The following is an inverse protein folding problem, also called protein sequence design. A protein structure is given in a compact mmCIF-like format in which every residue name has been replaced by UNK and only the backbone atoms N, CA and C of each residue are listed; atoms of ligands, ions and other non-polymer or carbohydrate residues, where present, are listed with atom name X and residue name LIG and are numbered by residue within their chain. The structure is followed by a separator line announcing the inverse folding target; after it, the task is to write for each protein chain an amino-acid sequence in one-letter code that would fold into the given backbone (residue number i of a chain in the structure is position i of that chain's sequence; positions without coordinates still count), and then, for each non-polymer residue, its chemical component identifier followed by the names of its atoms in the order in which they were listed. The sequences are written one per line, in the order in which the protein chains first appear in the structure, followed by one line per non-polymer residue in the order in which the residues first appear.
data_IF_499060519601
#
_entry.id   IF_499060519601
#
_cell.length_a   1.000
_cell.length_b   1.000
_cell.length_c   1.000
_cell.angle_alpha   90.00
_cell.angle_beta   90.00
_cell.angle_gamma   90.00
#
_symmetry.space_group_name_H-M   'P 1'
#
loop_
_entity.id
_entity.type
_entity.pdbx_description
1 polymer ?
#
# COMPACT_ATOMS: atom_id res chain seq x y z
N UNK A 1 -1.79 -7.78 2.39
CA UNK A 1 -0.51 -8.44 1.99
C UNK A 1 -0.57 -9.61 2.25
N UNK A 2 -0.56 -9.76 3.61
CA UNK A 2 -0.42 -11.20 4.46
C UNK A 2 -1.26 -11.86 4.57
N UNK A 3 -2.76 -11.50 4.29
CA UNK A 3 -3.67 -12.51 3.93
C UNK A 3 -3.65 -13.57 2.61
N UNK A 4 -2.99 -13.08 1.68
CA UNK A 4 -2.57 -13.35 0.53
C UNK A 4 -1.34 -14.23 0.38
N UNK A 5 -0.22 -13.90 1.26
CA UNK A 5 0.75 -14.40 1.77
C UNK A 5 0.08 -16.14 2.49
N UNK A 6 -0.47 -15.83 3.35
CA UNK A 6 -1.26 -17.25 3.96
C UNK A 6 -1.87 -18.39 3.02
N UNK A 7 -2.52 -17.15 2.04
CA UNK A 7 -3.66 -18.27 1.09
C UNK A 7 -2.73 -18.64 0.39
N UNK A 8 -1.56 -18.43 -0.60
CA UNK A 8 -0.64 -19.11 -0.98
C UNK A 8 0.25 -20.13 0.32
N UNK A 9 0.12 -19.58 0.82
CA UNK A 9 1.51 -20.42 1.86
C UNK A 9 0.10 -22.01 2.13
N UNK A 10 -0.66 -21.77 2.63
CA UNK A 10 -1.89 -22.88 2.85
C UNK A 10 -1.73 -23.77 1.17
N UNK A 11 -2.61 -22.92 0.12
CA UNK A 11 -2.71 -22.98 -0.94
C UNK A 11 -2.04 -24.58 -1.82
N UNK A 12 -0.52 -23.96 -1.38
CA UNK A 12 0.56 -24.31 -1.66
C UNK A 12 1.52 -25.43 -0.91
N UNK A 13 1.16 -25.53 0.34
CA UNK A 13 1.37 -26.28 1.28
C UNK A 13 3.01 -25.94 1.21
N UNK A 14 3.51 -24.40 1.46
CA UNK A 14 4.79 -23.80 1.23
C UNK A 14 4.65 -22.61 2.63
N UNK A 15 6.28 -22.82 2.48
CA UNK A 15 6.63 -21.82 4.15
C UNK A 15 5.88 -20.41 3.80
N UNK A 16 5.41 -19.75 4.86
CA UNK A 16 5.48 -18.39 4.42
C UNK A 16 6.46 -17.13 3.98
N UNK A 17 7.68 -17.96 4.13
CA UNK A 17 9.02 -17.13 3.19
C UNK A 17 8.85 -17.03 2.25
N UNK A 18 8.67 -18.63 1.79
CA UNK A 18 8.03 -18.78 0.18
C UNK A 18 7.25 -18.45 -0.36
N UNK A 19 6.22 -18.73 0.08
CA UNK A 19 4.76 -17.87 -0.44
C UNK A 19 4.75 -16.39 -0.63
N UNK A 20 5.51 -15.74 0.37
CA UNK A 20 6.14 -14.13 0.35
C UNK A 20 6.67 -14.02 -1.12
N UNK A 21 7.58 -14.85 -1.23
CA UNK A 21 8.95 -14.36 -2.74
C UNK A 21 8.06 -14.90 -3.75
N UNK A 22 7.20 -16.11 -3.71
CA UNK A 22 6.22 -16.55 -4.85
C UNK A 22 4.95 -14.96 -5.26
N UNK A 23 4.40 -14.72 -4.21
CA UNK A 23 3.48 -13.70 -4.54
C UNK A 23 4.31 -12.37 -5.20
N UNK A 24 5.64 -12.21 -4.42
CA UNK A 24 6.24 -11.22 -5.03
C UNK A 24 6.41 -11.24 -6.64
N UNK A 25 7.01 -12.37 -6.98
CA UNK A 25 7.75 -12.78 -8.07
C UNK A 25 6.80 -12.77 -9.18
N UNK A 26 5.88 -14.10 -8.44
CA UNK A 26 4.62 -14.45 -9.65
C UNK A 26 3.30 -14.20 -9.40
N UNK A 27 3.29 -13.14 -8.58
CA UNK A 27 1.70 -12.69 -8.15
C UNK A 27 1.19 -11.85 -9.25
N UNK A 28 -0.50 -12.50 -9.36
CA UNK A 28 -0.75 -11.67 -10.95
C UNK A 28 -2.29 -11.61 -10.23
N UNK A 29 -3.35 -10.99 -9.98
CA UNK A 29 -4.35 -10.57 -9.87
C UNK A 29 -5.55 -11.00 -11.11
N UNK A 30 -4.54 -10.95 -12.31
CA UNK A 30 -5.27 -11.50 -13.80
C UNK A 30 -4.81 -12.75 -14.28
N UNK A 31 -5.90 -13.40 -14.41
CA UNK A 31 -5.56 -14.85 -15.19
C UNK A 31 -5.66 -15.21 -16.41
N UNK A 32 -5.91 -13.80 -17.23
CA UNK A 32 -6.29 -13.67 -18.46
C UNK A 32 -4.85 -13.79 -19.41
N UNK A 33 -3.82 -13.27 -18.90
CA UNK A 33 -2.55 -12.92 -19.46
C UNK A 33 -0.94 -14.27 -18.94
N UNK A 34 -2.18 -14.98 -19.03
CA UNK A 34 -0.54 -16.13 -18.50
C UNK A 34 -1.15 -16.97 -20.41
N UNK A 35 -0.47 -16.31 -21.39
CA UNK A 35 -0.06 -16.56 -22.69
C UNK A 35 0.69 -18.22 -22.66
N UNK A 36 2.43 -17.79 -21.28
CA UNK A 36 3.07 -18.72 -21.29
C UNK A 36 2.70 -19.36 -19.40
N UNK A 37 2.29 -20.74 -19.27
CA UNK A 37 2.30 -20.88 -17.79
C UNK A 37 3.44 -21.62 -17.59
N UNK A 38 4.05 -20.15 -16.97
CA UNK A 38 5.68 -20.64 -16.55
C UNK A 38 5.52 -21.21 -15.13
N UNK A 39 6.32 -22.48 -15.32
CA UNK A 39 6.41 -23.84 -14.16
C UNK A 39 8.04 -23.03 -13.57
N UNK A 40 7.61 -23.48 -12.24
CA UNK A 40 9.08 -23.28 -11.32
C UNK A 40 8.73 -24.03 -10.41
N UNK A 41 10.17 -24.46 -9.62
CA UNK A 41 10.19 -25.21 -8.58
C UNK A 41 10.10 -24.56 -7.28
N UNK A 42 9.20 -24.96 -6.59
CA UNK A 42 9.10 -24.72 -4.90
C UNK A 42 9.56 -26.04 -3.83
N UNK A 43 9.99 -25.77 -2.92
CA UNK A 43 10.28 -26.40 -1.74
C UNK A 43 8.77 -26.83 -0.88
N UNK A 44 8.68 -27.76 -0.67
CA UNK A 44 7.39 -27.66 0.33
C UNK A 44 7.72 -28.10 1.81
N UNK A 45 6.78 -27.64 2.52
CA UNK A 45 6.85 -27.77 3.88
C UNK A 45 7.27 -29.08 4.32
N UNK A 46 8.18 -29.47 5.01
CA UNK A 46 8.25 -30.85 5.48
C UNK A 46 9.77 -32.07 4.37
N UNK A 47 9.91 -31.62 3.64
CA UNK A 47 10.03 -31.74 2.08
C UNK A 47 11.55 -31.25 2.19
N UNK A 48 12.78 -32.42 2.01
CA UNK A 48 13.80 -31.83 1.93
C UNK A 48 15.00 -32.69 0.74
N UNK A 49 15.55 -31.97 0.23
CA UNK A 49 16.71 -32.92 -1.11
C UNK A 49 15.71 -32.54 -2.76
N UNK A 50 16.18 -32.72 -3.19
CA UNK A 50 15.67 -32.71 -4.96
C UNK A 50 14.23 -32.95 -5.11
N UNK A 51 14.17 -33.83 -4.16
CA UNK A 51 12.73 -34.76 -4.18
C UNK A 51 11.65 -34.33 -3.55
N UNK A 52 12.24 -33.31 -2.79
CA UNK A 52 11.67 -32.15 -1.88
C UNK A 52 10.60 -30.85 -2.97
N UNK A 53 10.75 -30.77 -4.31
CA UNK A 53 10.84 -30.09 -4.93
C UNK A 53 9.54 -29.99 -5.80
N UNK A 54 8.62 -28.89 -5.64
CA UNK A 54 7.14 -29.56 -6.83
C UNK A 54 7.14 -28.22 -7.80
N UNK A 55 6.54 -28.65 -8.65
CA UNK A 55 6.46 -27.92 -10.08
C UNK A 55 5.17 -26.93 -9.81
N UNK A 56 4.72 -26.17 -9.61
CA UNK A 56 3.80 -25.51 -9.92
C UNK A 56 3.58 -24.22 -10.96
N UNK A 57 2.90 -23.76 -11.48
CA UNK A 57 2.20 -23.18 -12.49
C UNK A 57 1.63 -21.60 -12.19
N UNK A 58 2.50 -20.52 -12.88
CA UNK A 58 2.35 -19.32 -12.55
C UNK A 58 -0.02 -19.14 -12.31
N UNK A 59 0.07 -19.79 -12.83
CA UNK A 59 -2.13 -19.59 -13.02
C UNK A 59 -2.63 -20.29 -11.71
N UNK A 60 -1.46 -21.51 -11.61
CA UNK A 60 -1.87 -21.47 -9.91
C UNK A 60 -2.00 -20.59 -8.55
N UNK A 61 -0.86 -20.13 -8.73
CA UNK A 61 -0.76 -18.67 -7.63
C UNK A 61 -2.10 -17.84 -8.21
N UNK A 62 -1.72 -17.22 -9.38
CA UNK A 62 -3.91 -16.36 -9.98
C UNK A 62 -4.58 -17.03 -9.28
N UNK A 63 -5.02 -17.89 -9.49
CA UNK A 63 -6.04 -18.79 -9.02
C UNK A 63 -6.39 -18.20 -7.01
N UNK A 64 -5.36 -18.60 -6.47
CA UNK A 64 -5.19 -18.43 -5.14
C UNK A 64 -5.60 -16.71 -4.63
N UNK A 65 -4.50 -15.89 -5.48
CA UNK A 65 -4.46 -14.42 -5.57
C UNK A 65 -5.97 -14.02 -5.62
N UNK A 66 -6.40 -14.20 -6.54
CA UNK A 66 -7.64 -13.29 -7.00
C UNK A 66 -8.82 -13.61 -6.41
N UNK A 67 -9.50 -14.48 -5.94
CA UNK A 67 -10.69 -14.44 -4.94
C UNK A 67 -10.15 -13.78 -3.86
N UNK A 68 -9.07 -13.65 -3.24
CA UNK A 68 -8.49 -12.45 -2.21
C UNK A 68 -8.73 -11.71 -1.96
N UNK A 69 -8.28 -10.75 -3.63
CA UNK A 69 -8.65 -9.94 -3.64
C UNK A 69 -9.63 -9.45 -4.29
N UNK A 70 -10.88 -9.92 -4.72
CA UNK A 70 -11.96 -9.97 -5.49
C UNK A 70 -12.81 -9.73 -3.94
N UNK A 71 -12.30 -10.53 -3.16
CA UNK A 71 -13.37 -10.24 -1.33
C UNK A 71 -12.69 -9.24 -0.42
N UNK A 72 -11.44 -8.95 -1.24
CA UNK A 72 -11.09 -7.56 -0.50
C UNK A 72 -11.83 -5.80 -1.20
N UNK A 73 -11.81 -6.36 -2.41
CA UNK A 73 -12.22 -5.41 -2.97
C UNK A 73 -14.37 -5.25 -2.80
N UNK A 74 -14.80 -6.47 -2.80
CA UNK A 74 -16.16 -6.44 -2.52
C UNK A 74 -16.71 -5.98 -1.03
N UNK A 75 -15.68 -5.92 0.18
CA UNK A 75 -15.77 -5.60 1.14
C UNK A 75 -15.52 -4.34 1.04
N UNK A 76 -14.75 -3.67 0.27
CA UNK A 76 -14.68 -2.37 0.43
C UNK A 76 -15.66 -1.44 -0.38
N UNK A 77 -16.12 -2.30 -1.69
CA UNK A 77 -17.72 -1.58 -2.02
C UNK A 77 -18.80 -2.00 -0.94
N UNK A 78 -18.83 -2.57 0.02
CA UNK A 78 -19.89 -2.22 0.72
C UNK A 78 -19.54 -1.91 1.88
N UNK A 79 -18.52 -1.37 2.01
CA UNK A 79 -18.22 -0.08 2.97
C UNK A 79 -18.51 1.40 2.04
N UNK A 80 -18.18 1.29 0.98
CA UNK A 80 -18.86 2.35 0.08
C UNK A 80 -20.34 2.65 0.38
N UNK A 81 -21.37 1.74 -0.07
CA UNK A 81 -22.53 1.82 -0.26
C UNK A 81 -23.19 2.45 1.36
N UNK A 82 -22.45 1.62 2.28
CA UNK A 82 -23.06 1.65 3.62
C UNK A 82 -22.95 3.28 4.04
N UNK A 83 -21.68 3.42 3.57
CA UNK A 83 -21.30 5.28 3.77
C UNK A 83 -21.94 6.16 2.45
N UNK A 84 -22.77 5.68 1.95
CA UNK A 84 -23.71 6.69 1.10
C UNK A 84 -22.73 7.25 -0.21
N UNK A 85 -21.53 6.90 -0.06
CA UNK A 85 -20.29 7.17 -1.28
C UNK A 85 -20.78 6.69 -2.48
N UNK A 86 -21.86 7.02 -3.50
CA UNK A 86 -21.64 6.24 -4.71
C UNK A 86 -20.93 6.96 -5.81
N UNK A 87 -21.36 5.89 -6.50
CA UNK A 87 -19.97 6.69 -8.64
C UNK A 87 -20.44 7.89 -8.60
N UNK A 88 -22.20 8.33 -8.88
CA UNK A 88 -22.01 9.47 -9.17
C UNK A 88 -21.26 11.00 -8.19
N UNK A 89 -20.99 10.81 -7.00
CA UNK A 89 -20.56 11.57 -5.84
C UNK A 89 -18.93 11.37 -6.05
N UNK A 90 -18.59 9.97 -6.27
CA UNK A 90 -16.58 9.89 -6.29
C UNK A 90 -16.91 9.00 -7.44
N UNK A 91 -16.65 9.42 -8.78
CA UNK A 91 -15.88 8.75 -9.64
C UNK A 91 -14.96 7.77 -9.74
N UNK A 92 -14.18 9.07 -8.98
CA UNK A 92 -12.27 8.26 -9.15
C UNK A 92 -11.93 7.76 -7.29
N UNK A 93 -10.96 6.97 -7.76
CA UNK A 93 -10.80 6.25 -6.23
C UNK A 93 -8.96 6.08 -6.72
N UNK A 94 -8.21 5.81 -5.42
CA UNK A 94 -6.71 6.04 -5.59
C UNK A 94 -6.34 4.79 -4.81
N UNK A 95 -5.87 3.64 -5.16
CA UNK A 95 -5.63 2.41 -4.68
C UNK A 95 -3.56 2.66 -4.31
N UNK A 96 -3.39 2.52 -3.02
CA UNK A 96 -2.28 3.02 -2.32
C UNK A 96 -1.46 1.91 -1.45
N UNK A 97 -0.30 2.09 -1.22
CA UNK A 97 -0.09 0.53 -0.06
C UNK A 97 0.47 -0.74 -0.90
N UNK A 98 1.61 -1.60 -0.18
CA UNK A 98 2.24 -2.35 -0.61
C UNK A 98 0.94 -3.34 -1.44
N UNK A 99 -0.13 -3.56 -1.21
CA UNK A 99 -0.67 -4.54 -2.16
C UNK A 99 -1.10 -3.95 -3.07
N UNK A 100 -1.35 -2.96 -3.10
CA UNK A 100 -1.45 -2.20 -4.45
C UNK A 100 -0.47 -2.36 -5.95
N UNK A 101 0.71 -3.12 -5.32
CA UNK A 101 1.82 -2.73 -6.31
C UNK A 101 1.68 -4.36 -6.82
N UNK A 102 0.86 -4.96 -6.63
CA UNK A 102 0.60 -6.56 -7.01
C UNK A 102 -0.15 -6.30 -8.68
N UNK A 103 0.18 -7.20 -9.19
CA UNK A 103 0.30 -7.40 -11.01
C UNK A 103 -1.07 -7.47 -10.94
N UNK A 104 -1.81 -6.40 -11.91
CA UNK A 104 -3.58 -6.71 -12.12
C UNK A 104 -4.64 -5.93 -10.62
N UNK A 105 -3.60 -5.38 -9.70
CA UNK A 105 -4.55 -5.20 -9.00
C UNK A 105 -5.13 -4.26 -8.73
N UNK A 106 -4.72 -2.94 -9.73
CA UNK A 106 -5.37 -1.88 -10.31
C UNK A 106 -6.54 -2.13 -11.13
N UNK A 107 -6.55 -2.90 -12.10
CA UNK A 107 -7.34 -3.09 -13.56
C UNK A 107 -8.29 -4.03 -12.49
N UNK A 108 -8.04 -5.07 -11.94
CA UNK A 108 -9.33 -5.59 -10.81
C UNK A 108 -10.24 -4.76 -10.03
N UNK A 109 -9.48 -3.73 -9.34
CA UNK A 109 -10.05 -2.93 -8.38
C UNK A 109 -11.20 -1.93 -9.54
N UNK A 110 -10.62 -1.36 -10.44
CA UNK A 110 -11.51 -0.96 -11.40
C UNK A 110 -12.86 -1.42 -12.00
N UNK A 111 -12.66 -2.44 -12.50
CA UNK A 111 -13.56 -3.64 -12.60
C UNK A 111 -14.28 -3.49 -11.27
N UNK A 112 -14.24 -3.85 -10.37
CA UNK A 112 -14.75 -4.55 -9.34
C UNK A 112 -15.91 -3.22 -8.52
N UNK A 113 -15.45 -1.81 -8.54
CA UNK A 113 -15.92 -0.89 -7.65
C UNK A 113 -16.40 0.00 -8.72
N UNK A 114 -15.95 -0.46 -10.09
CA UNK A 114 -16.73 0.06 -11.36
C UNK A 114 -16.29 2.09 -11.59
N UNK A 115 -15.18 2.41 -10.76
CA UNK A 115 -14.19 3.82 -11.18
C UNK A 115 -12.93 3.84 -11.83
N UNK A 116 -12.69 5.01 -12.12
CA UNK A 116 -11.29 5.12 -12.51
C UNK A 116 -10.43 4.89 -11.13
N UNK A 117 -9.50 3.95 -11.34
CA UNK A 117 -8.25 3.81 -10.32
C UNK A 117 -7.01 4.17 -10.80
N UNK A 118 -6.08 4.69 -9.77
CA UNK A 118 -5.46 5.58 -10.00
C UNK A 118 -4.23 5.13 -9.01
N UNK A 119 -3.18 4.82 -9.40
CA UNK A 119 -2.26 4.19 -8.25
C UNK A 119 -1.76 5.78 -7.84
N UNK A 120 -1.58 5.75 -5.87
CA UNK A 120 -1.21 6.64 -5.30
C UNK A 120 0.45 6.63 -5.04
N UNK A 121 0.79 7.39 -4.59
CA UNK A 121 2.31 7.74 -4.21
C UNK A 121 2.19 8.34 -3.12
N UNK A 122 3.33 8.57 -1.94
CA UNK A 122 2.92 9.88 -0.86
C UNK A 122 3.73 10.93 -1.66
N UNK A 123 3.03 12.26 -1.42
CA UNK A 123 3.51 13.14 -1.74
C UNK A 123 3.08 14.24 -0.30
N UNK A 124 4.54 15.53 -1.10
CA UNK A 124 4.80 16.19 0.53
C UNK A 124 5.95 15.64 1.41
N UNK A 125 6.70 15.31 1.33
CA UNK A 125 7.50 14.69 2.31
C UNK A 125 9.01 14.84 1.59
N UNK A 126 9.12 16.47 1.93
CA UNK A 126 10.52 16.58 1.36
C UNK A 126 11.57 15.46 2.29
N UNK A 127 12.99 15.23 1.49
CA UNK A 127 13.77 14.22 1.64
C UNK A 127 13.34 12.61 1.86
N UNK A 128 12.16 12.58 1.06
CA UNK A 128 12.25 11.33 0.97
C UNK A 128 12.99 10.81 -0.12
N UNK A 129 13.88 9.62 0.26
CA UNK A 129 14.64 9.08 -0.53
C UNK A 129 13.65 8.36 -2.08
N UNK A 130 14.31 8.58 -3.58
CA UNK A 130 13.28 8.26 -4.84
C UNK A 130 12.87 6.22 -4.60
N UNK A 131 13.28 5.65 -3.96
CA UNK A 131 13.32 4.38 -3.62
C UNK A 131 12.20 4.28 -2.67
N UNK A 132 11.85 5.21 -1.53
CA UNK A 132 10.66 4.91 -0.42
C UNK A 132 9.93 6.34 -0.86
N UNK A 133 9.76 6.37 -2.35
CA UNK A 133 8.31 7.51 -2.58
C UNK A 133 7.44 6.51 -3.38
N UNK A 134 7.60 5.54 -3.58
CA UNK A 134 6.54 4.34 -3.88
C UNK A 134 5.06 4.17 -3.13
N UNK A 135 3.98 3.36 -3.76
CA UNK A 135 3.12 3.42 -3.00
C UNK A 135 3.23 2.54 -2.08
N UNK A 136 3.76 1.54 -1.77
CA UNK A 136 4.12 0.67 -0.47
C UNK A 136 4.75 1.47 0.71
N UNK A 137 5.10 2.53 0.67
CA UNK A 137 5.63 3.44 1.51
C UNK A 137 4.66 4.04 2.29
N UNK A 138 3.58 4.42 1.81
CA UNK A 138 2.31 5.64 1.54
C UNK A 138 2.20 5.40 3.27
N UNK A 139 1.99 4.31 3.71
CA UNK A 139 1.56 3.72 5.30
C UNK A 139 2.33 5.19 5.95
N UNK A 140 3.80 4.61 5.75
CA UNK A 140 4.75 4.93 6.97
C UNK A 140 5.07 6.68 6.32
N UNK A 141 4.59 6.77 5.03
CA UNK A 141 4.92 8.46 4.99
C UNK A 141 3.93 9.22 5.61
N UNK A 142 2.94 8.09 5.81
CA UNK A 142 1.36 8.73 6.55
C UNK A 142 1.31 9.21 7.80
N UNK A 143 2.05 8.25 8.75
CA UNK A 143 2.35 8.52 9.87
C UNK A 143 3.59 9.56 10.31
N UNK A 144 4.75 9.35 9.22
CA UNK A 144 5.33 10.61 9.39
C UNK A 144 4.69 12.14 9.49
N UNK A 145 3.93 12.01 8.65
CA UNK A 145 3.37 13.20 7.99
C UNK A 145 2.41 13.69 8.80
N UNK A 146 1.79 12.48 9.45
CA UNK A 146 0.35 12.84 10.81
C UNK A 146 1.46 13.23 12.05
N UNK A 147 2.92 12.48 12.46
CA UNK A 147 3.45 12.90 13.66
C UNK A 147 3.61 14.06 13.73
N UNK A 148 4.46 14.50 12.63
CA UNK A 148 4.60 16.01 12.26
C UNK A 148 3.52 17.19 12.11
N UNK A 149 2.80 17.06 11.74
CA UNK A 149 1.40 18.01 12.17
C UNK A 149 1.00 18.29 13.82
N UNK A 150 1.00 16.81 14.26
CA UNK A 150 0.36 16.74 15.44
C UNK A 150 1.46 17.35 16.35
N UNK A 151 3.39 16.99 15.86
CA UNK A 151 4.01 18.11 17.08
C UNK A 151 3.87 19.42 16.62
N UNK A 152 3.58 19.95 15.23
CA UNK A 152 3.30 21.36 15.48
C UNK A 152 2.12 22.26 15.93
N UNK A 153 0.81 21.10 16.48
CA UNK A 153 -0.19 21.62 16.75
C UNK A 153 -0.05 21.50 18.44
N UNK A 154 1.12 20.76 19.01
CA UNK A 154 1.15 20.93 19.96
C UNK A 154 1.84 21.93 20.84
N UNK A 155 3.39 22.58 19.87
CA UNK A 155 3.94 23.44 20.48
C UNK A 155 2.72 24.40 20.71
N UNK A 156 3.03 24.99 21.91
CA UNK A 156 2.43 25.91 22.48
C UNK A 156 2.79 27.73 21.54
N UNK A 157 1.80 28.34 21.60
CA UNK A 157 1.94 29.05 20.71
C UNK A 157 3.15 29.83 21.40
N UNK A 158 4.04 30.49 20.52
CA UNK A 158 5.63 30.91 20.63
C UNK A 158 4.93 32.26 21.81
N UNK A 159 5.63 32.57 22.75
CA UNK A 159 5.03 33.78 23.64
C UNK A 159 5.20 35.17 22.55
N UNK A 160 3.89 35.88 22.10
CA UNK A 160 4.70 36.83 21.81
C UNK A 160 4.98 38.22 22.54
N UNK A 161 6.19 37.95 22.86
CA UNK A 161 7.16 38.86 23.25
C UNK A 161 6.39 39.86 23.53
N UNK A 162 6.53 40.50 24.95
CA UNK A 162 5.49 41.56 24.70
C UNK A 162 6.14 42.97 24.29
N UNK A 163 5.53 43.27 23.39
CA UNK A 163 5.75 44.74 22.45
C UNK A 163 6.63 45.53 23.16
N UNK A 164 6.77 45.34 24.50
CA UNK A 164 7.72 46.79 25.40
C UNK A 164 9.05 46.62 24.89
N UNK A 165 9.80 45.16 25.03
CA UNK A 165 11.42 45.32 24.03
C UNK A 165 11.44 45.81 22.51
N UNK A 166 10.30 45.67 21.45
CA UNK A 166 10.19 46.21 20.42
C UNK A 166 10.45 47.80 20.28
N UNK A 167 9.47 48.38 21.89
CA UNK A 167 9.82 49.99 22.17
C UNK A 167 10.58 50.59 22.66
N UNK A 168 11.28 49.29 23.44
CA UNK A 168 12.44 50.08 23.99
C UNK A 168 14.19 49.49 22.96
N UNK A 169 14.28 48.52 21.96
CA UNK A 169 15.15 48.80 21.07
C UNK A 169 15.06 50.23 20.06
N UNK A 170 13.83 50.78 19.89
CA UNK A 170 13.24 51.74 19.01
C UNK A 170 13.94 53.39 19.83
N UNK A 171 13.37 52.72 20.84
CA UNK A 171 14.27 53.95 21.77
C UNK A 171 15.27 54.37 21.91
N UNK A 172 16.60 53.20 22.38
CA UNK A 172 17.64 53.14 22.42
C UNK A 172 18.20 53.75 20.86
N UNK A 173 17.76 53.28 20.03
CA UNK A 173 18.28 53.78 18.71
C UNK A 173 17.98 54.54 18.38
N UNK A 174 16.79 55.75 18.97
CA UNK A 174 16.24 57.11 18.59
C UNK A 174 17.58 57.93 19.52
N UNK A 175 18.08 57.75 20.44
CA UNK A 175 19.21 58.38 21.70
C UNK A 175 20.49 57.81 22.15
N UNK A 176 20.82 57.12 20.79
CA UNK A 176 22.00 57.28 20.47
C UNK A 176 22.73 56.57 18.99
#
# INVERSE_FOLDING_TARGET
GNHITADIAQGLGVSLATAERIKTLYGSALSETIENDEQFDVPLIGESGEEGLHKIQRSDISRIIRPRIEETFEMVLANLNRSGINKSHCPRAVLTGGGAMLTGARELAQHMIERQVRMGRPIRLSGLPEASAGPAFSSCAGLIAYKKRRSNDMLPPTPNLPSFLGKAGKWLKRNF
#
